data_IF_726301288752
#
_entry.id   IF_726301288752
#
_cell.length_a   1.000
_cell.length_b   1.000
_cell.length_c   1.000
_cell.angle_alpha   90.00
_cell.angle_beta   90.00
_cell.angle_gamma   90.00
#
_symmetry.space_group_name_H-M   'P 1'
#
loop_
_entity.id
_entity.type
_entity.pdbx_description
1 polymer ?
#
# COMPACT_ATOMS: atom_id res chain seq x y z
N UNK A 1 -55.21 70.84 61.22
CA UNK A 1 -55.17 69.76 62.45
C UNK A 1 -55.28 68.76 62.69
N UNK A 2 -54.59 67.57 62.11
CA UNK A 2 -54.58 66.25 62.82
C UNK A 2 -53.62 65.33 62.31
N UNK A 3 -53.07 65.58 63.47
CA UNK A 3 -51.25 64.90 62.83
C UNK A 3 -51.27 62.82 62.65
N UNK A 4 -51.21 62.34 62.48
CA UNK A 4 -50.12 60.89 62.19
C UNK A 4 -51.43 59.93 62.87
N UNK A 5 -52.05 58.90 62.34
CA UNK A 5 -52.03 57.41 62.83
C UNK A 5 -51.31 56.65 61.78
N UNK A 6 -50.48 56.17 61.56
CA UNK A 6 -49.59 55.10 60.54
C UNK A 6 -48.33 54.86 60.88
N UNK A 7 -47.77 55.19 61.84
CA UNK A 7 -46.21 55.22 62.48
C UNK A 7 -46.11 53.90 63.46
N UNK A 8 -47.52 53.30 63.95
CA UNK A 8 -47.41 52.18 65.00
C UNK A 8 -47.34 50.89 64.71
N UNK A 9 -47.45 50.75 63.44
CA UNK A 9 -46.73 49.19 62.69
C UNK A 9 -45.85 48.67 62.51
N UNK A 10 -44.92 49.14 62.09
CA UNK A 10 -43.36 49.11 61.33
C UNK A 10 -42.45 48.98 62.41
N UNK A 11 -42.69 50.12 63.51
CA UNK A 11 -41.59 49.93 64.63
C UNK A 11 -42.06 48.73 65.59
N UNK A 12 -43.22 47.79 65.79
CA UNK A 12 -43.54 46.73 66.25
C UNK A 12 -42.11 45.97 65.49
N UNK A 13 -42.53 45.55 63.88
CA UNK A 13 -41.40 44.40 63.43
C UNK A 13 -40.21 44.99 63.41
N UNK A 14 -39.67 46.06 63.43
CA UNK A 14 -38.14 46.33 63.59
C UNK A 14 -37.68 46.08 65.18
N UNK A 15 -38.54 45.73 66.20
CA UNK A 15 -37.93 45.67 67.05
C UNK A 15 -38.18 44.01 67.72
N UNK A 16 -38.73 43.30 67.20
CA UNK A 16 -38.81 41.82 67.14
C UNK A 16 -37.38 41.49 66.13
N UNK A 17 -37.46 42.11 65.18
CA UNK A 17 -36.04 41.92 64.13
C UNK A 17 -34.73 42.32 64.92
N UNK A 18 -34.60 43.00 66.02
CA UNK A 18 -33.53 43.63 66.48
C UNK A 18 -33.24 42.50 67.74
N UNK A 19 -34.81 42.13 68.09
CA UNK A 19 -34.31 40.94 69.29
C UNK A 19 -33.87 39.72 68.80
N UNK A 20 -34.42 39.22 67.66
CA UNK A 20 -34.03 37.65 67.01
C UNK A 20 -32.53 38.21 66.50
N UNK A 21 -31.80 39.81 65.78
CA UNK A 21 -30.53 39.63 65.66
C UNK A 21 -29.61 39.44 67.09
N UNK A 22 -30.13 40.29 68.28
CA UNK A 22 -29.14 40.02 69.11
C UNK A 22 -29.01 38.34 69.85
N UNK A 23 -30.07 37.56 69.75
CA UNK A 23 -30.21 36.64 69.83
C UNK A 23 -28.85 35.43 69.16
N UNK A 24 -29.02 35.83 67.93
CA UNK A 24 -27.82 35.49 66.61
C UNK A 24 -26.65 35.45 66.96
N UNK A 25 -26.56 36.61 67.41
CA UNK A 25 -24.85 37.71 68.17
C UNK A 25 -24.41 36.92 69.32
N UNK A 26 -25.43 36.78 69.83
CA UNK A 26 -25.25 35.71 71.33
C UNK A 26 -24.59 34.43 70.65
N UNK A 27 -25.40 33.81 69.99
CA UNK A 27 -25.17 32.61 69.21
C UNK A 27 -23.80 32.42 68.23
N UNK A 28 -23.36 33.27 67.39
CA UNK A 28 -22.84 33.43 66.97
C UNK A 28 -21.34 33.99 67.83
N UNK A 29 -21.47 34.51 68.77
CA UNK A 29 -20.41 34.75 69.56
C UNK A 29 -19.84 33.24 70.61
N UNK A 30 -20.69 32.48 70.88
CA UNK A 30 -20.21 31.32 71.06
C UNK A 30 -19.94 30.39 70.69
N UNK A 31 -20.05 30.67 69.55
CA UNK A 31 -18.94 29.61 68.33
C UNK A 31 -18.05 30.10 68.18
N UNK A 32 -17.96 31.52 67.98
CA UNK A 32 -16.61 32.34 68.03
C UNK A 32 -15.70 32.23 68.99
N UNK A 33 -16.02 32.08 70.37
CA UNK A 33 -15.21 31.86 71.42
C UNK A 33 -14.96 30.33 71.42
N UNK A 34 -15.75 29.20 70.71
CA UNK A 34 -15.51 27.82 71.32
C UNK A 34 -14.24 27.51 69.33
N UNK A 35 -13.94 28.92 69.13
CA UNK A 35 -12.88 28.57 67.84
C UNK A 35 -13.80 27.88 66.53
N UNK A 36 -14.93 27.96 66.45
CA UNK A 36 -15.75 27.34 65.41
C UNK A 36 -16.09 28.17 64.65
N UNK A 37 -15.14 28.69 63.61
CA UNK A 37 -15.41 29.79 62.85
C UNK A 37 -16.11 30.19 61.94
N UNK A 38 -16.43 28.44 61.08
CA UNK A 38 -17.03 28.70 59.59
C UNK A 38 -19.12 28.63 60.37
N UNK A 39 -19.10 27.90 61.53
CA UNK A 39 -20.63 28.30 62.26
C UNK A 39 -20.52 29.64 62.89
N UNK A 40 -19.58 30.42 63.02
CA UNK A 40 -19.73 31.50 63.60
C UNK A 40 -20.11 32.82 62.31
N UNK A 41 -19.24 32.13 61.71
CA UNK A 41 -19.28 33.20 60.11
C UNK A 41 -20.87 33.02 59.23
N UNK A 42 -21.47 31.38 59.42
CA UNK A 42 -22.53 31.32 58.70
C UNK A 42 -23.82 32.14 59.34
N UNK A 43 -23.71 31.79 60.96
CA UNK A 43 -24.54 32.79 61.78
C UNK A 43 -24.70 34.24 61.19
N UNK A 44 -23.28 34.91 61.49
CA UNK A 44 -23.26 36.59 61.18
C UNK A 44 -23.80 36.26 59.47
N UNK A 45 -23.93 35.65 58.60
CA UNK A 45 -24.26 36.02 57.34
C UNK A 45 -25.86 36.19 57.53
N UNK A 46 -26.45 35.00 58.42
CA UNK A 46 -27.67 34.81 58.57
C UNK A 46 -28.26 35.92 59.21
N UNK A 47 -27.77 36.73 60.15
CA UNK A 47 -27.91 38.00 60.59
C UNK A 47 -28.14 39.48 59.71
N UNK A 48 -26.82 39.10 58.64
CA UNK A 48 -26.73 40.68 57.45
C UNK A 48 -28.06 40.29 56.46
N UNK A 49 -28.28 39.00 56.43
CA UNK A 49 -29.87 38.84 55.41
C UNK A 49 -30.97 38.92 56.28
N UNK A 50 -31.15 38.78 57.74
CA UNK A 50 -32.35 39.31 58.19
C UNK A 50 -32.77 41.03 58.46
N UNK A 51 -31.10 41.35 59.03
CA UNK A 51 -30.90 43.07 58.74
C UNK A 51 -31.28 43.57 57.40
N UNK A 52 -30.81 43.06 56.18
CA UNK A 52 -31.26 43.42 55.29
C UNK A 52 -32.62 43.61 54.44
N UNK A 53 -33.22 42.39 54.99
CA UNK A 53 -35.01 42.60 54.69
C UNK A 53 -35.82 43.25 55.34
N UNK A 54 -35.25 44.03 56.93
CA UNK A 54 -35.22 45.21 57.37
C UNK A 54 -34.61 46.35 57.43
N UNK A 55 -34.14 46.70 56.10
CA UNK A 55 -33.48 47.64 55.87
C UNK A 55 -32.58 48.02 57.19
N UNK A 56 -32.19 47.50 58.07
CA UNK A 56 -30.96 47.70 58.85
C UNK A 56 -29.68 48.26 58.70
N UNK A 57 -29.14 48.81 57.70
CA UNK A 57 -27.65 48.79 56.85
C UNK A 57 -26.66 48.88 57.59
N UNK A 58 -26.81 49.76 58.82
CA UNK A 58 -26.06 50.13 59.94
C UNK A 58 -25.36 48.55 60.72
N UNK A 59 -26.24 47.84 60.63
CA UNK A 59 -26.53 46.45 61.30
C UNK A 59 -25.44 45.65 60.23
N UNK A 60 -25.93 45.44 59.10
CA UNK A 60 -25.20 44.96 58.09
C UNK A 60 -23.78 45.46 57.86
N UNK A 61 -23.35 46.74 57.88
CA UNK A 61 -22.25 46.84 58.12
C UNK A 61 -21.18 46.63 59.29
N UNK A 62 -22.15 46.78 60.59
CA UNK A 62 -21.19 45.83 61.96
C UNK A 62 -21.10 44.90 61.20
N UNK A 63 -21.48 43.71 61.20
CA UNK A 63 -21.58 42.07 60.58
C UNK A 63 -21.00 42.20 59.58
N UNK A 64 -20.45 42.87 58.70
CA UNK A 64 -19.79 42.79 57.35
C UNK A 64 -18.32 42.96 58.46
N UNK A 65 -17.91 44.18 58.86
CA UNK A 65 -16.94 44.48 59.53
C UNK A 65 -16.24 43.43 60.63
N UNK A 66 -17.31 42.17 61.46
CA UNK A 66 -17.01 41.48 62.84
C UNK A 66 -16.52 40.26 61.31
N UNK A 67 -17.26 40.23 60.40
CA UNK A 67 -16.84 38.82 59.47
C UNK A 67 -15.67 39.26 58.81
N UNK A 68 -15.24 40.30 58.48
CA UNK A 68 -13.53 40.59 58.49
C UNK A 68 -12.93 40.05 59.13
N UNK A 69 -13.51 40.32 60.27
CA UNK A 69 -12.39 40.11 61.74
C UNK A 69 -12.36 38.76 61.88
N UNK A 70 -13.09 38.14 61.86
CA UNK A 70 -13.38 36.84 62.30
C UNK A 70 -12.58 35.87 61.10
N UNK A 71 -12.51 36.20 59.98
CA UNK A 71 -11.90 35.81 58.85
C UNK A 71 -10.12 35.96 58.75
N UNK A 72 -10.31 37.27 59.14
CA UNK A 72 -8.91 37.82 59.79
C UNK A 72 -8.59 37.02 60.70
N UNK A 73 -9.22 36.45 61.95
CA UNK A 73 -8.65 35.74 63.16
C UNK A 73 -8.53 34.15 63.04
N UNK A 74 -9.45 33.74 62.14
CA UNK A 74 -9.07 32.37 60.93
C UNK A 74 -7.69 32.66 59.96
N UNK A 75 -6.96 33.39 60.18
CA UNK A 75 -5.92 34.03 59.32
C UNK A 75 -4.58 32.88 59.86
N UNK A 76 -4.55 31.76 60.43
CA UNK A 76 -3.80 30.57 60.63
C UNK A 76 -4.23 29.80 59.21
N UNK A 77 -5.54 30.28 58.13
CA UNK A 77 -5.79 29.62 57.23
C UNK A 77 -5.97 30.41 55.60
N UNK A 78 -4.49 30.94 55.57
CA UNK A 78 -4.31 31.68 54.23
C UNK A 78 -4.30 30.75 52.94
N UNK A 79 -4.92 29.61 53.12
CA UNK A 79 -5.21 28.62 51.97
C UNK A 79 -6.80 28.50 51.51
N UNK A 80 -7.77 29.23 52.15
CA UNK A 80 -8.78 28.92 51.77
C UNK A 80 -9.09 30.06 50.52
N UNK A 81 -8.03 31.32 50.89
CA UNK A 81 -8.28 32.62 49.67
C UNK A 81 -7.78 31.86 48.34
N UNK A 82 -6.12 31.29 48.77
CA UNK A 82 -5.42 30.97 47.55
C UNK A 82 -5.95 29.69 47.02
N UNK A 83 -6.91 28.89 47.57
CA UNK A 83 -7.58 27.67 46.96
C UNK A 83 -8.79 28.26 45.78
N UNK A 84 -9.30 29.62 46.26
CA UNK A 84 -10.56 30.13 45.52
C UNK A 84 -10.15 30.67 44.34
N UNK A 85 -9.18 31.60 44.35
CA UNK A 85 -8.57 32.26 43.67
C UNK A 85 -7.92 31.16 42.39
N UNK A 86 -6.73 30.07 42.56
CA UNK A 86 -6.56 29.41 41.99
C UNK A 86 -7.67 28.52 41.87
N UNK A 87 -8.50 28.08 41.93
CA UNK A 87 -9.97 27.35 41.18
C UNK A 87 -10.84 28.34 40.68
N UNK A 88 -10.90 29.58 40.42
CA UNK A 88 -11.37 30.35 39.51
C UNK A 88 -10.56 30.74 38.54
N UNK A 89 -9.01 30.50 38.62
CA UNK A 89 -8.13 30.56 36.58
C UNK A 89 -8.04 28.96 36.88
N UNK A 90 -8.10 28.21 37.29
CA UNK A 90 -8.08 26.39 37.13
C UNK A 90 -9.14 26.00 36.14
N UNK A 91 -10.26 26.82 36.74
CA UNK A 91 -11.99 26.84 36.19
C UNK A 91 -11.93 27.14 34.78
N UNK A 92 -11.25 28.22 34.19
CA UNK A 92 -11.54 28.85 33.33
C UNK A 92 -10.48 28.41 32.37
N UNK A 93 -9.72 27.60 32.47
CA UNK A 93 -8.36 26.71 31.74
C UNK A 93 -9.11 25.60 31.34
N UNK A 94 -9.95 24.77 32.29
CA UNK A 94 -10.99 23.58 32.27
C UNK A 94 -11.31 24.05 31.25
N UNK A 95 -12.35 25.46 31.00
CA UNK A 95 -13.63 25.85 30.28
C UNK A 95 -12.94 25.94 28.92
N UNK A 96 -11.91 26.59 28.51
CA UNK A 96 -10.54 26.59 27.68
C UNK A 96 -10.49 24.95 26.66
N UNK A 97 -9.78 24.09 27.69
CA UNK A 97 -10.08 23.08 27.25
C UNK A 97 -11.04 22.23 26.57
N UNK A 98 -11.84 22.43 27.50
CA UNK A 98 -13.30 21.73 26.73
C UNK A 98 -13.74 22.39 25.63
N UNK A 99 -13.96 23.20 25.55
CA UNK A 99 -14.11 24.10 24.12
C UNK A 99 -13.37 24.23 22.96
N UNK A 100 -11.81 23.30 23.43
CA UNK A 100 -11.32 22.61 22.54
C UNK A 100 -11.30 21.73 22.05
N UNK A 101 -11.83 20.69 22.62
CA UNK A 101 -12.85 19.08 22.50
C UNK A 101 -11.30 18.61 23.24
N UNK A 102 -11.06 18.80 24.32
CA UNK A 102 -9.21 18.63 24.95
C UNK A 102 -9.77 17.78 26.04
N UNK A 103 -10.86 16.75 26.37
CA UNK A 103 -11.26 16.54 27.51
C UNK A 103 -10.31 15.50 27.88
N UNK A 104 -9.08 14.69 27.16
CA UNK A 104 -8.58 14.21 28.49
C UNK A 104 -7.02 15.18 29.23
N UNK A 105 -7.08 16.31 28.75
CA UNK A 105 -6.24 17.22 29.02
C UNK A 105 -6.86 18.16 30.30
N UNK A 106 -8.13 18.07 30.57
CA UNK A 106 -9.30 19.03 30.71
C UNK A 106 -9.09 17.97 32.53
N UNK A 107 -9.98 16.71 32.10
CA UNK A 107 -8.99 15.79 33.08
C UNK A 107 -8.18 16.04 33.96
N UNK A 108 -7.26 15.85 33.27
CA UNK A 108 -5.95 15.95 33.56
C UNK A 108 -5.46 16.80 34.43
N UNK A 109 -6.17 18.42 34.23
CA UNK A 109 -6.01 19.60 34.76
C UNK A 109 -6.81 19.02 36.26
N UNK A 110 -7.70 19.38 36.09
CA UNK A 110 -8.20 18.67 37.47
C UNK A 110 -8.04 17.62 38.35
N UNK A 111 -7.47 16.90 38.00
CA UNK A 111 -6.88 15.72 38.49
C UNK A 111 -5.63 16.14 39.50
N UNK A 112 -5.00 17.41 38.97
CA UNK A 112 -3.55 17.68 39.43
C UNK A 112 -3.84 18.67 40.58
N UNK A 113 -4.81 19.30 39.80
CA UNK A 113 -5.33 20.63 41.13
C UNK A 113 -5.88 19.67 42.31
N UNK A 114 -6.65 18.56 42.06
CA UNK A 114 -6.79 17.79 43.11
C UNK A 114 -5.18 16.64 44.11
N UNK A 115 -4.51 16.78 43.44
CA UNK A 115 -3.33 15.89 44.08
C UNK A 115 -2.60 17.11 44.63
N UNK A 116 -2.83 18.56 44.00
CA UNK A 116 -1.92 19.37 45.35
C UNK A 116 -2.41 19.83 46.30
N UNK A 117 -3.63 19.54 46.48
CA UNK A 117 -4.50 20.47 47.53
C UNK A 117 -5.16 19.16 48.28
N UNK A 118 -5.47 18.04 47.75
CA UNK A 118 -5.58 16.44 48.65
C UNK A 118 -5.13 16.56 49.81
N UNK A 119 -3.61 16.95 50.12
CA UNK A 119 -2.88 16.05 51.39
C UNK A 119 -3.43 17.55 52.88
N UNK A 120 -3.38 19.03 52.35
CA UNK A 120 -3.82 19.69 53.29
C UNK A 120 -5.12 20.29 53.51
N UNK A 121 -6.07 19.71 52.58
CA UNK A 121 -7.44 20.16 52.81
C UNK A 121 -8.66 19.43 51.88
N UNK A 122 -9.67 19.08 52.66
CA UNK A 122 -10.81 18.71 52.48
C UNK A 122 -11.43 19.28 50.85
N UNK A 123 -11.27 19.36 49.54
CA UNK A 123 -11.67 20.22 48.37
C UNK A 123 -12.89 19.67 48.73
N UNK A 124 -13.80 18.88 49.21
CA UNK A 124 -14.97 18.18 49.08
C UNK A 124 -16.23 19.38 49.75
N UNK A 125 -15.37 20.55 50.78
CA UNK A 125 -16.13 21.17 51.40
C UNK A 125 -16.47 22.40 50.62
N UNK A 126 -15.92 22.52 49.28
CA UNK A 126 -16.16 23.58 48.77
C UNK A 126 -17.45 23.34 47.50
N UNK A 127 -18.56 23.67 47.60
CA UNK A 127 -20.01 23.25 47.10
C UNK A 127 -19.38 23.23 45.78
N UNK A 128 -18.96 24.50 45.22
CA UNK A 128 -18.33 24.98 43.91
C UNK A 128 -17.27 23.95 43.08
N UNK A 129 -16.38 23.64 43.76
CA UNK A 129 -15.23 22.52 43.39
C UNK A 129 -15.87 21.28 43.80
N UNK A 130 -16.33 20.66 44.44
CA UNK A 130 -17.22 19.62 44.31
C UNK A 130 -18.24 19.50 42.57
N UNK A 131 -18.89 20.35 42.61
CA UNK A 131 -19.87 20.34 41.43
C UNK A 131 -19.01 20.22 39.89
N UNK A 132 -17.46 20.53 40.46
CA UNK A 132 -16.74 20.44 38.87
C UNK A 132 -16.30 19.36 38.72
N UNK A 133 -15.29 18.63 39.54
CA UNK A 133 -15.08 17.34 39.86
C UNK A 133 -16.54 16.17 39.52
N UNK A 134 -17.83 16.84 39.99
CA UNK A 134 -18.71 15.65 39.64
C UNK A 134 -19.03 15.81 38.02
N UNK A 135 -19.08 16.73 37.87
CA UNK A 135 -18.91 17.06 36.35
C UNK A 135 -17.86 16.22 35.09
N UNK A 136 -16.93 16.80 35.63
CA UNK A 136 -15.61 16.38 35.06
C UNK A 136 -15.41 14.45 34.93
N UNK A 137 -16.34 13.84 36.38
CA UNK A 137 -16.49 12.48 36.22
C UNK A 137 -17.42 12.02 35.30
N UNK A 138 -18.49 12.94 35.08
CA UNK A 138 -19.88 12.11 34.20
C UNK A 138 -19.07 12.05 32.55
N UNK A 139 -18.12 13.36 32.58
CA UNK A 139 -17.91 13.96 31.46
C UNK A 139 -16.53 12.83 31.16
N UNK A 140 -15.50 12.60 31.51
CA UNK A 140 -14.59 11.73 31.36
C UNK A 140 -14.86 10.58 30.84
N UNK A 141 -16.05 9.73 32.12
CA UNK A 141 -16.56 8.55 31.78
C UNK A 141 -17.69 8.44 30.85
N UNK A 142 -17.91 9.20 30.24
CA UNK A 142 -19.00 9.23 28.46
C UNK A 142 -17.59 9.14 27.65
N UNK A 143 -16.80 10.39 27.92
CA UNK A 143 -15.20 10.27 27.09
C UNK A 143 -15.08 8.76 27.17
N UNK A 144 -14.36 8.29 28.00
CA UNK A 144 -13.71 6.82 28.27
C UNK A 144 -14.07 6.04 27.79
N UNK A 145 -15.61 5.62 27.97
CA UNK A 145 -16.33 4.83 27.11
C UNK A 145 -16.55 5.02 25.60
N UNK A 146 -16.74 6.17 25.65
CA UNK A 146 -17.04 6.60 23.72
C UNK A 146 -15.12 6.02 23.43
N UNK A 147 -13.64 6.18 23.60
CA UNK A 147 -12.70 5.75 23.19
C UNK A 147 -12.92 4.09 23.66
N UNK A 148 -13.06 3.57 24.21
CA UNK A 148 -12.89 1.75 25.00
C UNK A 148 -14.20 1.32 23.43
N UNK A 149 -14.99 1.85 22.79
CA UNK A 149 -16.27 1.26 22.43
C UNK A 149 -15.49 1.68 21.17
N UNK A 150 -14.85 2.63 20.44
CA UNK A 150 -14.02 2.65 19.20
C UNK A 150 -12.89 1.59 19.46
N UNK A 151 -11.89 1.56 20.21
CA UNK A 151 -10.99 0.15 20.52
C UNK A 151 -11.84 -0.87 20.06
N UNK A 152 -12.91 -1.39 20.49
CA UNK A 152 -13.48 -2.40 20.32
C UNK A 152 -14.23 -2.94 19.12
N UNK A 153 -14.38 -1.87 18.17
CA UNK A 153 -14.60 -1.50 17.02
C UNK A 153 -13.49 -1.82 15.74
N UNK A 154 -12.41 -1.23 16.41
CA UNK A 154 -11.35 -1.43 15.88
C UNK A 154 -10.50 -3.29 15.52
N UNK A 155 -11.10 -3.72 17.22
CA UNK A 155 -10.40 -5.15 17.22
C UNK A 155 -10.85 -6.22 15.85
N UNK A 156 -12.23 -6.42 15.10
CA UNK A 156 -12.51 -7.01 14.09
C UNK A 156 -12.14 -6.55 13.15
N UNK A 157 -11.64 -5.51 12.66
CA UNK A 157 -11.17 -4.48 11.54
C UNK A 157 -9.75 -5.49 11.92
N UNK A 158 -9.19 -5.48 12.86
CA UNK A 158 -7.41 -6.03 12.66
C UNK A 158 -7.30 -7.47 12.29
N UNK A 159 -8.29 -8.21 13.13
CA UNK A 159 -8.30 -9.52 12.40
C UNK A 159 -8.91 -9.62 11.18
N UNK A 160 -9.90 -9.05 10.25
CA UNK A 160 -9.97 -9.02 9.21
C UNK A 160 -8.86 -8.61 8.05
N UNK A 161 -8.51 -7.80 8.24
CA UNK A 161 -7.10 -6.91 7.76
C UNK A 161 -6.24 -8.19 7.37
N UNK A 162 -5.61 -8.59 9.06
CA UNK A 162 -4.90 -9.77 9.25
C UNK A 162 -5.12 -10.76 8.46
N UNK A 163 -6.74 -11.16 8.16
CA UNK A 163 -7.02 -12.22 7.51
C UNK A 163 -6.70 -12.22 6.05
N UNK A 164 -6.96 -10.79 5.45
CA UNK A 164 -7.15 -10.71 4.08
C UNK A 164 -5.30 -10.31 3.73
N UNK A 165 -5.14 -10.09 4.28
CA UNK A 165 -3.23 -10.04 4.63
C UNK A 165 -2.90 -11.41 3.77
N UNK A 166 -2.80 -12.07 5.14
CA UNK A 166 -2.60 -14.06 4.83
C UNK A 166 -2.80 -14.17 3.68
N UNK A 167 -4.73 -14.53 3.07
CA UNK A 167 -4.63 -14.75 2.61
C UNK A 167 -4.28 -13.97 0.98
N UNK A 168 -3.53 -12.48 0.66
CA UNK A 168 -3.00 -12.12 -0.30
C UNK A 168 -4.28 -11.52 -0.70
N UNK A 169 -5.56 -11.32 -0.39
CA UNK A 169 -6.79 -10.14 -0.74
C UNK A 169 -5.91 -9.11 -0.64
N UNK A 170 -5.17 -8.04 -1.25
CA UNK A 170 -4.96 -6.85 -0.79
C UNK A 170 -6.25 -5.82 -1.30
N UNK A 171 -7.44 -6.08 -2.29
CA UNK A 171 -8.07 -5.03 -2.17
C UNK A 171 -9.48 -5.13 -0.99
N UNK A 172 -9.80 -6.23 -0.23
CA UNK A 172 -10.24 -5.52 0.71
C UNK A 172 -9.66 -6.02 1.95
N UNK A 173 -8.22 -6.20 2.16
CA UNK A 173 -7.42 -5.45 3.22
C UNK A 173 -7.75 -3.94 3.33
N UNK A 174 -7.25 -3.24 2.04
CA UNK A 174 -7.22 -1.65 1.64
C UNK A 174 -8.60 -0.88 2.41
N UNK A 175 -9.68 -2.08 1.90
CA UNK A 175 -11.14 -1.55 2.18
C UNK A 175 -11.55 -1.50 4.16
N UNK A 176 -10.72 -3.14 4.30
CA UNK A 176 -10.40 -2.29 5.43
C UNK A 176 -10.12 -1.40 6.52
N UNK A 177 -9.04 -1.30 6.02
CA UNK A 177 -8.13 -0.08 6.42
C UNK A 177 -8.77 1.24 6.18
N UNK A 178 -9.79 1.03 5.10
CA UNK A 178 -10.42 2.78 5.16
C UNK A 178 -11.31 2.47 6.37
N UNK A 179 -12.24 1.36 6.22
CA UNK A 179 -13.48 1.53 7.48
C UNK A 179 -12.27 1.59 8.90
N UNK A 180 -11.19 1.71 9.22
CA UNK A 180 -10.36 1.96 10.37
C UNK A 180 -9.92 3.04 10.52
N UNK A 181 -9.84 3.51 9.48
CA UNK A 181 -9.28 5.22 9.53
C UNK A 181 -10.36 5.62 9.98
N UNK A 182 -11.64 5.88 9.38
CA UNK A 182 -13.04 6.76 9.74
C UNK A 182 -13.30 6.17 11.05
N UNK A 183 -12.72 5.10 12.06
CA UNK A 183 -12.48 5.04 13.49
C UNK A 183 -11.49 6.16 13.97
N UNK A 184 -10.46 5.56 13.81
CA UNK A 184 -9.21 6.56 14.04
C UNK A 184 -9.84 7.80 14.31
N UNK A 185 -9.79 8.60 13.32
CA UNK A 185 -9.78 9.83 13.34
C UNK A 185 -10.58 10.69 14.71
N UNK A 186 -11.23 9.94 15.28
CA UNK A 186 -12.17 10.13 16.62
C UNK A 186 -11.33 9.86 17.61
N UNK A 187 -10.23 8.69 17.86
CA UNK A 187 -9.33 8.43 18.76
C UNK A 187 -8.33 9.39 19.25
N UNK A 188 -8.29 9.09 20.45
CA UNK A 188 -7.18 9.75 21.45
C UNK A 188 -6.09 8.79 21.76
N UNK A 189 -6.18 7.76 21.58
CA UNK A 189 -5.34 6.64 22.26
C UNK A 189 -4.18 6.22 21.10
N UNK A 190 -3.21 7.29 21.35
CA UNK A 190 -1.49 7.38 20.73
C UNK A 190 -0.92 5.92 20.30
N UNK A 191 -1.35 5.03 21.25
CA UNK A 191 -0.68 3.48 21.27
C UNK A 191 -1.46 3.05 19.94
N UNK A 192 -3.12 2.56 20.04
CA UNK A 192 -3.77 2.27 19.08
C UNK A 192 -3.58 3.22 17.62
N UNK A 193 -3.23 4.42 17.81
CA UNK A 193 -2.91 5.44 16.56
C UNK A 193 -1.45 4.76 15.42
N UNK A 194 -0.92 4.40 16.40
CA UNK A 194 0.81 4.06 16.15
C UNK A 194 0.70 2.89 15.50
N UNK A 195 -0.09 1.95 15.93
CA UNK A 195 -0.33 0.36 15.62
C UNK A 195 -0.47 0.40 14.48
N UNK A 196 -1.71 0.94 14.35
CA UNK A 196 -2.34 1.63 12.81
C UNK A 196 -2.27 2.07 11.49
N UNK A 197 -1.11 2.96 12.30
CA UNK A 197 -0.14 3.80 10.85
C UNK A 197 1.01 2.52 10.47
N UNK A 198 1.51 2.23 11.40
CA UNK A 198 2.25 0.68 11.38
C UNK A 198 1.99 -0.20 10.29
N UNK A 199 0.48 -0.67 10.54
CA UNK A 199 -0.31 -1.63 9.65
C UNK A 199 -0.16 -0.84 8.37
N UNK A 200 -0.52 0.46 8.36
CA UNK A 200 -1.34 0.47 7.04
C UNK A 200 0.38 1.10 6.46
N UNK A 201 2.07 1.34 6.81
CA UNK A 201 2.58 1.40 6.58
C UNK A 201 3.04 0.03 5.69
N UNK A 202 3.62 -1.21 6.36
CA UNK A 202 3.24 -2.64 5.74
C UNK A 202 2.55 -2.94 4.86
N UNK A 203 1.19 -2.56 4.68
CA UNK A 203 0.31 -2.57 3.83
C UNK A 203 0.56 -2.54 2.53
N UNK A 204 1.11 -0.55 2.23
CA UNK A 204 1.86 0.19 1.28
C UNK A 204 2.70 -0.43 0.87
N UNK A 205 3.71 -1.24 1.51
CA UNK A 205 4.96 -2.09 1.07
C UNK A 205 4.84 -3.24 0.19
N UNK A 206 3.73 -3.95 1.01
CA UNK A 206 3.50 -5.32 0.23
C UNK A 206 2.47 -5.01 -0.59
N UNK A 207 1.23 -4.25 -0.86
CA UNK A 207 1.03 -3.86 -2.20
C UNK A 207 2.04 -3.54 -3.21
N UNK A 208 2.94 -2.71 -2.96
CA UNK A 208 3.79 -2.08 -3.81
C UNK A 208 4.83 -3.51 -4.55
N UNK A 209 5.36 -4.14 -3.16
CA UNK A 209 5.41 -5.44 -3.83
C UNK A 209 5.01 -6.63 -5.06
N UNK A 210 3.11 -6.69 -4.21
CA UNK A 210 2.44 -7.46 -5.12
C UNK A 210 2.56 -6.95 -6.48
N UNK A 211 2.19 -5.77 -6.70
CA UNK A 211 2.29 -4.92 -8.10
C UNK A 211 3.10 -5.02 -9.28
N UNK A 212 4.54 -5.04 -8.37
CA UNK A 212 5.68 -5.15 -8.79
C UNK A 212 5.70 -6.96 -8.89
N UNK A 213 5.45 -7.69 -8.89
CA UNK A 213 5.62 -9.15 -8.90
C UNK A 213 4.30 -9.81 -10.19
N UNK A 214 3.26 -9.08 -10.39
CA UNK A 214 2.70 -9.03 -11.57
C UNK A 214 3.06 -8.75 -12.57
N UNK A 215 3.89 -7.39 -12.68
CA UNK A 215 4.36 -6.53 -13.64
C UNK A 215 5.39 -7.18 -14.40
N UNK A 216 6.52 -7.63 -13.07
CA UNK A 216 7.54 -8.24 -13.40
C UNK A 216 7.03 -10.15 -14.59
N UNK A 217 6.25 -10.31 -13.85
CA UNK A 217 5.55 -11.63 -14.11
C UNK A 217 4.97 -11.60 -16.11
N UNK A 218 4.29 -10.70 -16.13
CA UNK A 218 3.69 -10.04 -17.68
C UNK A 218 5.08 -9.76 -18.53
N UNK A 219 6.16 -9.39 -17.90
CA UNK A 219 6.85 -8.96 -18.98
C UNK A 219 7.61 -10.32 -19.48
N UNK A 220 7.98 -11.08 -18.64
CA UNK A 220 8.69 -12.56 -18.21
C UNK A 220 7.50 -13.25 -19.12
N UNK A 221 6.30 -13.34 -19.72
CA UNK A 221 5.74 -13.61 -20.25
C UNK A 221 5.98 -13.43 -21.78
N UNK A 222 5.45 -11.83 -21.86
CA UNK A 222 5.87 -11.15 -23.06
C UNK A 222 7.15 -11.59 -23.99
N UNK A 223 8.40 -11.60 -22.65
CA UNK A 223 9.67 -11.66 -23.05
C UNK A 223 9.87 -13.42 -23.72
N UNK A 224 9.02 -14.44 -23.29
CA UNK A 224 9.31 -15.86 -23.23
C UNK A 224 8.45 -15.38 -24.82
N UNK A 225 7.80 -15.13 -24.99
CA UNK A 225 6.59 -15.28 -26.77
C UNK A 225 7.49 -14.49 -27.81
N UNK A 226 8.23 -13.12 -27.17
CA UNK A 226 9.21 -12.78 -28.21
C UNK A 226 10.00 -13.58 -28.45
N UNK A 227 10.70 -14.46 -27.59
CA UNK A 227 11.94 -15.39 -27.87
C UNK A 227 11.55 -16.65 -28.74
N UNK A 228 10.43 -17.15 -28.46
CA UNK A 228 9.95 -18.02 -29.27
C UNK A 228 9.53 -17.58 -30.96
N UNK A 229 8.98 -16.63 -31.01
CA UNK A 229 8.89 -15.72 -32.60
C UNK A 229 10.28 -15.06 -32.73
N UNK A 230 11.37 -15.37 -32.06
CA UNK A 230 12.57 -15.10 -32.58
C UNK A 230 13.08 -13.28 -32.66
N UNK A 231 11.93 -12.24 -31.85
CA UNK A 231 12.43 -11.60 -32.06
C UNK A 231 13.20 -10.99 -31.09
N UNK A 232 14.26 -11.51 -31.10
CA UNK A 232 15.11 -11.26 -29.83
C UNK A 232 16.08 -10.05 -29.08
N UNK A 233 16.02 -9.19 -30.26
CA UNK A 233 16.10 -7.43 -29.40
C UNK A 233 15.10 -7.19 -28.85
N UNK A 234 13.63 -7.44 -29.32
CA UNK A 234 12.73 -6.45 -28.43
C UNK A 234 12.58 -7.01 -26.95
N UNK A 235 12.85 -8.75 -26.81
CA UNK A 235 12.87 -9.45 -25.71
C UNK A 235 14.45 -8.89 -24.66
N UNK A 236 15.47 -8.75 -25.45
CA UNK A 236 16.38 -7.92 -24.82
C UNK A 236 16.04 -6.73 -24.16
N UNK A 237 14.96 -5.88 -24.81
CA UNK A 237 14.68 -4.43 -24.13
C UNK A 237 14.13 -4.14 -23.24
N UNK A 238 12.43 -5.24 -23.44
CA UNK A 238 12.02 -5.49 -22.41
C UNK A 238 12.73 -5.45 -21.11
N UNK A 239 13.99 -6.74 -21.03
CA UNK A 239 14.86 -7.09 -19.67
C UNK A 239 15.58 -6.17 -19.11
N UNK A 240 16.55 -5.66 -20.36
CA UNK A 240 17.09 -4.14 -20.13
C UNK A 240 17.13 -3.27 -19.27
N UNK A 241 15.43 -2.72 -19.64
CA UNK A 241 14.55 -1.40 -19.44
C UNK A 241 14.13 -1.88 -17.77
N UNK A 242 13.76 -3.14 -17.85
CA UNK A 242 13.25 -3.82 -16.17
C UNK A 242 14.25 -3.46 -15.55
N UNK A 243 15.78 -4.30 -15.86
CA UNK A 243 16.59 -4.21 -15.14
C UNK A 243 17.38 -3.55 -14.20
N UNK A 244 17.47 -2.62 -15.59
CA UNK A 244 17.84 -0.67 -14.57
C UNK A 244 16.96 -0.13 -14.62
N UNK A 245 15.38 -0.10 -14.31
CA UNK A 245 14.44 0.18 -13.14
C UNK A 245 14.74 0.19 -12.06
N UNK A 246 14.44 -1.69 -11.97
CA UNK A 246 14.82 -2.74 -10.61
C UNK A 246 16.50 -2.00 -9.74
N UNK A 247 17.45 -1.84 -10.15
CA UNK A 247 18.55 -1.56 -10.04
C UNK A 247 18.93 -0.40 -9.17
N UNK A 248 18.14 0.29 -9.49
CA UNK A 248 17.30 2.24 -8.88
C UNK A 248 16.38 1.59 -7.68
N UNK A 249 16.59 0.39 -7.09
CA UNK A 249 15.31 0.48 -6.45
C UNK A 249 15.57 -0.83 -5.04
N UNK A 250 15.52 -1.31 -4.31
CA UNK A 250 15.60 -2.21 -3.47
C UNK A 250 15.16 -3.65 -3.58
N UNK A 251 14.90 -3.87 -4.68
CA UNK A 251 14.12 -4.84 -5.08
C UNK A 251 15.23 -5.71 -5.96
N UNK A 252 16.62 -6.51 -5.53
CA UNK A 252 17.31 -7.02 -6.44
C UNK A 252 17.32 -8.71 -6.93
N UNK A 253 16.02 -9.27 -6.01
CA UNK A 253 15.96 -10.87 -6.31
C UNK A 253 14.72 -10.72 -7.63
N UNK A 254 14.17 -9.60 -8.23
CA UNK A 254 13.76 -9.36 -9.09
C UNK A 254 14.66 -8.95 -10.05
N UNK A 255 15.30 -8.31 -9.74
CA UNK A 255 16.62 -8.33 -11.07
C UNK A 255 17.45 -9.64 -11.16
N UNK A 256 17.80 -10.02 -10.13
CA UNK A 256 17.92 -11.46 -10.71
C UNK A 256 17.60 -12.55 -11.60
N UNK A 257 15.66 -12.68 -11.01
CA UNK A 257 15.46 -13.26 -11.81
C UNK A 257 15.32 -12.74 -13.41
N UNK A 258 15.22 -11.73 -13.60
CA UNK A 258 14.91 -10.80 -15.19
C UNK A 258 16.96 -10.98 -15.70
N UNK A 259 17.73 -11.17 -15.03
CA UNK A 259 18.97 -11.33 -15.70
C UNK A 259 19.06 -12.98 -15.98
N UNK A 260 19.04 -13.57 -15.06
CA UNK A 260 18.72 -15.18 -15.58
C UNK A 260 17.94 -15.37 -16.94
N UNK A 261 16.72 -14.61 -16.85
CA UNK A 261 15.80 -15.20 -18.00
C UNK A 261 16.53 -14.32 -19.26
N UNK A 262 17.72 -13.02 -18.87
CA UNK A 262 18.00 -12.01 -20.81
C UNK A 262 19.08 -12.98 -20.59
N UNK A 263 19.82 -13.58 -19.83
CA UNK A 263 21.32 -14.82 -20.11
C UNK A 263 20.42 -16.33 -21.25
N UNK A 264 19.27 -16.80 -20.95
CA UNK A 264 18.27 -17.55 -21.52
C UNK A 264 18.01 -16.83 -23.13
N UNK A 265 17.74 -15.92 -23.34
CA UNK A 265 17.31 -15.11 -24.06
C UNK A 265 18.59 -14.91 -25.01
N UNK A 266 19.65 -14.68 -24.65
CA UNK A 266 21.27 -14.18 -25.15
C UNK A 266 21.76 -15.66 -25.70
N UNK A 267 21.60 -16.62 -25.01
CA UNK A 267 21.92 -18.27 -25.03
C UNK A 267 20.82 -18.28 -26.60
N UNK A 268 19.86 -18.10 -26.30
CA UNK A 268 18.86 -18.81 -27.83
C UNK A 268 19.70 -17.83 -28.89
N UNK A 269 19.76 -16.94 -28.69
CA UNK A 269 20.00 -15.91 -29.65
C UNK A 269 21.33 -16.57 -30.61
N UNK A 270 22.07 -16.86 -30.07
CA UNK A 270 23.67 -17.88 -30.69
C UNK A 270 23.34 -18.66 -30.83
N UNK A 271 22.19 -19.72 -30.38
CA UNK A 271 22.10 -21.06 -30.75
C UNK A 271 21.21 -20.63 -32.79
N UNK A 272 19.96 -19.60 -32.27
CA UNK A 272 19.56 -19.49 -33.49
C UNK A 272 20.54 -19.12 -34.66
N UNK A 273 21.30 -17.96 -34.09
CA UNK A 273 22.27 -16.94 -35.45
C UNK A 273 23.30 -18.02 -36.20
N UNK A 274 23.74 -19.71 -35.36
CA UNK A 274 24.60 -20.44 -35.42
C UNK A 274 23.86 -21.32 -36.84
N UNK A 275 22.25 -21.66 -36.41
CA UNK A 275 21.75 -22.67 -37.16
C UNK A 275 21.34 -21.36 -38.51
N UNK A 276 21.12 -20.78 -38.60
CA UNK A 276 21.17 -19.37 -40.21
C UNK A 276 22.75 -19.45 -40.19
N UNK A 277 23.62 -19.29 -39.69
CA UNK A 277 25.40 -19.51 -40.40
C UNK A 277 25.20 -20.81 -41.32
N UNK A 278 24.71 -22.16 -40.34
CA UNK A 278 24.44 -23.14 -40.87
C UNK A 278 23.99 -23.40 -42.37
N UNK A 279 22.64 -23.07 -42.37
CA UNK A 279 22.06 -22.68 -43.50
C UNK A 279 22.62 -22.05 -44.49
N UNK A 280 23.17 -21.05 -43.73
CA UNK A 280 24.37 -20.01 -45.46
C UNK A 280 25.36 -20.94 -46.04
N UNK A 281 25.97 -21.82 -45.14
CA UNK A 281 26.84 -22.40 -45.36
C UNK A 281 26.11 -23.93 -46.75
N UNK A 282 25.27 -24.37 -46.42
CA UNK A 282 24.88 -25.43 -46.97
C UNK A 282 24.09 -24.86 -48.42
N UNK A 283 23.56 -23.43 -48.51
CA UNK A 283 23.45 -22.65 -49.41
C UNK A 283 24.51 -22.65 -50.42
N UNK A 284 25.58 -22.52 -50.39
CA UNK A 284 26.78 -22.42 -50.73
C UNK A 284 27.63 -23.35 -51.13
N UNK A 285 27.50 -25.02 -50.27
CA UNK A 285 27.66 -26.11 -50.78
C UNK A 285 26.28 -26.34 -52.24
N UNK A 286 25.22 -26.26 -51.66
CA UNK A 286 24.43 -26.38 -52.84
C UNK A 286 24.67 -26.32 -54.04
N UNK A 287 25.20 -24.57 -54.11
CA UNK A 287 25.17 -23.41 -55.44
C UNK A 287 26.76 -24.71 -55.86
N UNK A 288 27.98 -25.36 -55.45
CA UNK A 288 29.02 -25.79 -55.96
C UNK A 288 28.68 -26.75 -56.25
N UNK A 289 28.12 -27.85 -55.52
CA UNK A 289 26.88 -29.38 -55.81
C UNK A 289 26.85 -29.48 -57.19
N UNK A 290 26.13 -28.11 -57.48
CA UNK A 290 25.21 -28.06 -58.62
C UNK A 290 25.86 -28.01 -59.66
N UNK A 291 26.79 -26.95 -59.79
CA UNK A 291 27.76 -26.65 -60.34
C UNK A 291 29.29 -27.65 -61.18
N UNK A 292 29.10 -28.51 -60.04
CA UNK A 292 30.01 -30.20 -60.32
C UNK A 292 29.22 -31.24 -60.90
N UNK A 293 28.06 -31.44 -61.43
CA UNK A 293 26.64 -32.09 -61.48
C UNK A 293 26.76 -32.91 -60.46
N UNK A 294 26.74 -32.75 -59.06
CA UNK A 294 26.52 -33.86 -57.72
C UNK A 294 25.73 -33.61 -57.24
N UNK A 295 25.02 -33.80 -58.14
CA UNK A 295 23.05 -33.23 -57.83
C UNK A 295 22.83 -34.18 -56.29
N UNK A 296 23.29 -35.38 -56.31
CA UNK A 296 22.24 -36.06 -54.94
C UNK A 296 23.48 -35.12 -53.76
N UNK A 297 24.29 -35.13 -53.71
CA UNK A 297 25.43 -34.28 -52.34
C UNK A 297 24.29 -32.93 -52.56
N UNK A 298 23.91 -32.08 -53.44
CA UNK A 298 22.91 -31.42 -53.35
C UNK A 298 22.08 -31.41 -52.93
N UNK A 299 21.18 -32.20 -53.07
CA UNK A 299 20.13 -32.89 -52.65
C UNK A 299 20.02 -32.97 -51.16
N UNK A 300 21.06 -33.62 -50.96
CA UNK A 300 21.48 -34.10 -49.18
C UNK A 300 21.66 -32.80 -48.54
N UNK A 301 22.35 -31.58 -48.78
CA UNK A 301 22.55 -30.80 -48.51
C UNK A 301 21.27 -29.68 -48.23
N UNK A 302 20.12 -29.75 -49.35
CA UNK A 302 19.11 -29.24 -49.05
C UNK A 302 18.42 -30.42 -47.99
N UNK A 303 18.26 -31.22 -47.83
CA UNK A 303 17.17 -31.69 -46.99
C UNK A 303 17.71 -31.56 -45.34
N UNK A 304 19.32 -31.12 -45.33
CA UNK A 304 19.58 -30.61 -44.34
C UNK A 304 19.00 -29.27 -43.93
N UNK A 305 18.90 -28.03 -44.90
CA UNK A 305 18.31 -27.16 -44.52
C UNK A 305 17.05 -27.14 -44.43
N UNK A 306 16.17 -27.87 -44.99
CA UNK A 306 14.77 -28.04 -44.42
C UNK A 306 14.69 -28.73 -42.74
N UNK A 307 15.47 -29.60 -42.29
CA UNK A 307 15.58 -29.79 -41.20
C UNK A 307 15.55 -28.84 -40.13
N UNK A 308 16.78 -27.52 -40.48
CA UNK A 308 17.32 -26.89 -39.64
C UNK A 308 15.84 -26.04 -39.88
N UNK A 309 15.32 -25.43 -40.97
CA UNK A 309 14.06 -24.50 -41.28
C UNK A 309 13.03 -24.87 -40.54
N UNK A 310 12.65 -26.02 -40.36
CA UNK A 310 11.20 -26.56 -39.57
C UNK A 310 11.81 -26.24 -37.97
N UNK A 311 13.11 -26.47 -37.55
CA UNK A 311 13.54 -26.37 -36.37
C UNK A 311 13.46 -25.09 -36.28
N UNK A 312 13.80 -24.34 -36.89
CA UNK A 312 13.70 -22.70 -36.81
C UNK A 312 12.92 -21.50 -37.05
N UNK A 313 11.34 -22.96 -37.45
CA UNK A 313 10.32 -21.74 -38.38
C UNK A 313 10.02 -20.61 -38.98
N UNK A 314 11.59 -21.21 -40.22
CA UNK A 314 11.31 -20.83 -41.80
C UNK A 314 10.82 -21.43 -42.74
N UNK A 315 9.30 -21.08 -42.48
CA UNK A 315 8.16 -22.11 -43.56
C UNK A 315 8.69 -22.04 -44.85
N UNK A 316 9.32 -20.55 -45.41
CA UNK A 316 9.53 -19.93 -46.38
C UNK A 316 10.53 -20.80 -47.68
N UNK A 317 11.58 -21.59 -46.46
CA UNK A 317 12.54 -22.08 -46.97
C UNK A 317 11.59 -23.69 -46.98
N UNK A 318 10.88 -24.56 -46.85
CA UNK A 318 10.46 -25.61 -47.18
C UNK A 318 9.58 -25.72 -48.39
N UNK A 319 9.07 -24.67 -48.98
CA UNK A 319 8.39 -25.26 -50.29
C UNK A 319 9.66 -24.19 -51.28
N UNK A 320 10.33 -23.80 -51.30
CA UNK A 320 11.43 -23.29 -51.80
C UNK A 320 12.32 -24.53 -52.83
N UNK A 321 12.99 -24.96 -51.25
CA UNK A 321 14.07 -26.42 -51.51
C UNK A 321 13.35 -26.98 -51.57
N UNK A 322 11.92 -27.45 -51.28
CA UNK A 322 11.23 -28.40 -51.95
C UNK A 322 10.79 -28.63 -53.92
N UNK A 323 10.57 -27.55 -54.27
CA UNK A 323 10.74 -27.41 -55.57
C UNK A 323 12.20 -27.28 -56.14
N UNK A 324 13.45 -27.05 -55.65
CA UNK A 324 14.40 -27.22 -55.81
C UNK A 324 14.87 -28.24 -56.18
N UNK A 325 14.38 -29.49 -54.84
CA UNK A 325 14.61 -30.93 -55.21
C UNK A 325 14.22 -31.29 -56.35
N UNK A 326 12.71 -31.50 -56.69
CA UNK A 326 12.36 -32.02 -58.07
C UNK A 326 13.00 -31.68 -59.16
N UNK A 327 13.37 -30.33 -59.63
CA UNK A 327 14.47 -30.03 -60.04
C UNK A 327 15.59 -30.99 -60.23
N UNK A 328 16.41 -30.94 -59.47
CA UNK A 328 17.83 -31.81 -58.98
C UNK A 328 17.19 -32.95 -59.84
N UNK A 329 15.66 -33.72 -58.97
CA UNK A 329 15.98 -34.85 -59.66
C UNK A 329 15.93 -35.63 -60.94
N UNK A 330 14.98 -34.02 -61.45
CA UNK A 330 15.13 -34.35 -63.34
C UNK A 330 15.95 -34.38 -63.65
N UNK A 331 17.04 -33.77 -63.44
CA UNK A 331 18.51 -33.31 -64.07
C UNK A 331 19.46 -34.78 -63.40
N UNK A 332 19.28 -35.45 -62.18
CA UNK A 332 19.79 -36.64 -62.12
C UNK A 332 19.18 -38.19 -63.38
N UNK A 333 17.83 -37.92 -63.35
CA UNK A 333 17.36 -38.75 -64.55
C UNK A 333 18.07 -38.56 -65.83
N UNK A 334 17.87 -37.29 -66.16
CA UNK A 334 17.95 -36.96 -67.32
C UNK A 334 20.25 -36.79 -67.43
N UNK A 335 20.69 -37.28 -66.70
CA UNK A 335 21.87 -37.27 -66.55
C UNK A 335 22.26 -38.92 -66.70
N UNK A 336 21.15 -39.90 -65.96
CA UNK A 336 21.69 -41.18 -66.27
C UNK A 336 21.21 -41.63 -67.46
N UNK A 337 20.24 -41.66 -68.14
CA UNK A 337 19.40 -41.63 -69.91
C UNK A 337 20.94 -41.30 -70.83
N UNK A 338 21.73 -40.31 -70.46
CA UNK A 338 22.87 -39.81 -71.57
C UNK A 338 23.88 -40.54 -70.94
N UNK A 339 24.17 -40.98 -69.52
CA UNK A 339 25.25 -42.16 -69.43
C UNK A 339 24.99 -43.30 -70.47
N UNK A 340 23.52 -43.97 -69.95
CA UNK A 340 23.04 -45.07 -70.11
C UNK A 340 23.26 -44.93 -71.33
N UNK A 341 22.53 -43.82 -72.58
CA UNK A 341 22.93 -44.00 -74.27
C UNK A 341 24.79 -44.26 -74.42
N UNK A 342 25.69 -42.98 -74.16
CA UNK A 342 26.93 -43.12 -73.99
C UNK A 342 27.74 -44.55 -74.46
N UNK A 343 26.98 -45.05 -73.06
CA UNK A 343 27.43 -46.85 -72.79
C UNK A 343 27.10 -47.49 -74.19
N UNK A 344 25.69 -47.45 -74.37
CA UNK A 344 25.46 -47.81 -76.18
C UNK A 344 26.11 -47.36 -77.37
N UNK A 345 25.96 -46.17 -77.18
CA UNK A 345 26.92 -45.62 -78.50
C UNK A 345 28.31 -45.60 -78.28
N UNK A 346 29.49 -46.04 -77.36
CA UNK A 346 30.16 -46.79 -77.56
C UNK A 346 30.33 -47.90 -77.61
N UNK A 347 29.65 -48.88 -77.71
CA UNK A 347 29.57 -50.13 -77.93
C UNK A 347 29.16 -50.39 -79.35
N UNK A 348 27.98 -50.03 -79.94
CA UNK A 348 27.84 -49.47 -81.28
C UNK A 348 29.14 -49.33 -81.57
N UNK A 349 30.03 -48.46 -81.53
CA UNK A 349 30.86 -47.64 -82.53
C UNK A 349 32.37 -48.75 -82.57
N UNK A 350 32.09 -49.47 -81.04
CA UNK A 350 33.26 -50.66 -81.24
C UNK A 350 32.89 -51.66 -82.72
N UNK A 351 31.53 -52.02 -82.55
CA UNK A 351 31.43 -53.04 -83.53
C UNK A 351 31.34 -52.31 -85.18
N UNK A 352 30.73 -51.32 -85.05
CA UNK A 352 30.99 -50.64 -86.08
C UNK A 352 32.09 -50.45 -86.40
N UNK A 353 33.23 -50.10 -86.27
CA UNK A 353 35.01 -50.04 -86.53
C UNK A 353 35.24 -51.61 -86.74
N UNK A 354 34.43 -52.51 -85.62
CA UNK A 354 34.98 -54.22 -86.61
C UNK A 354 34.20 -54.13 -87.60
N UNK A 355 33.22 -54.25 -88.13
CA UNK A 355 32.64 -54.16 -89.43
C UNK A 355 33.14 -53.95 -90.74
N UNK A 356 33.44 -52.43 -90.62
CA UNK A 356 34.46 -51.72 -91.31
C UNK A 356 36.02 -52.16 -91.79
N UNK A 357 36.54 -53.23 -90.57
CA UNK A 357 38.22 -54.36 -90.63
C UNK A 357 37.58 -54.78 -91.48
N UNK A 358 36.58 -55.72 -91.41
CA UNK A 358 36.35 -56.90 -92.07
C UNK A 358 35.07 -56.47 -93.48
N UNK A 359 35.57 -55.25 -94.26
CA UNK A 359 34.80 -54.85 -95.60
C UNK A 359 33.27 -54.52 -95.17
N UNK A 360 32.88 -55.02 -94.61
CA UNK A 360 31.45 -55.19 -94.62
C UNK A 360 30.60 -53.73 -94.28
N UNK A 361 30.84 -52.58 -95.49
CA UNK A 361 30.71 -51.39 -95.12
C UNK A 361 28.66 -51.24 -94.73
N UNK A 362 28.08 -52.45 -95.76
CA UNK A 362 26.53 -51.64 -95.40
C UNK A 362 26.19 -52.16 -93.88
N UNK A 363 27.04 -53.25 -93.20
CA UNK A 363 26.85 -53.36 -91.64
C UNK A 363 26.99 -52.00 -90.78
N UNK A 364 28.20 -51.47 -91.28
CA UNK A 364 28.48 -50.30 -90.04
C UNK A 364 28.27 -49.08 -90.96
N UNK A 365 27.79 -49.02 -91.70
CA UNK A 365 26.52 -47.74 -92.51
C UNK A 365 25.30 -48.07 -91.24
N UNK A 366 24.76 -49.12 -91.02
CA UNK A 366 23.64 -49.19 -90.48
C UNK A 366 23.55 -48.84 -89.36
N UNK A 367 24.66 -49.59 -88.29
CA UNK A 367 25.46 -49.36 -86.76
C UNK A 367 25.74 -47.70 -86.44
N UNK A 368 26.81 -47.05 -87.89
CA UNK A 368 26.56 -45.57 -87.44
C UNK A 368 25.58 -44.78 -87.54
N UNK A 369 24.66 -45.22 -88.69
CA UNK A 369 22.42 -44.22 -88.70
C UNK A 369 22.14 -44.69 -87.51
N UNK A 370 21.99 -46.03 -86.56
CA UNK A 370 21.57 -45.86 -85.36
C UNK A 370 22.31 -45.60 -84.61
N UNK A 371 23.77 -45.13 -83.94
CA UNK A 371 24.20 -44.25 -83.00
C UNK A 371 23.50 -42.95 -83.41
N UNK A 372 23.61 -42.28 -83.94
CA UNK A 372 23.14 -40.90 -84.61
C UNK A 372 21.95 -41.12 -84.25
N UNK A 373 20.60 -41.47 -84.48
CA UNK A 373 19.12 -41.90 -83.92
C UNK A 373 19.19 -41.92 -82.70
N UNK A 374 20.23 -42.83 -82.03
CA UNK A 374 20.56 -42.69 -80.60
C UNK A 374 20.75 -41.41 -79.75
N UNK A 375 21.77 -40.56 -80.56
CA UNK A 375 21.72 -39.11 -80.08
C UNK A 375 21.13 -38.09 -79.82
N UNK A 376 20.43 -38.18 -81.74
CA UNK A 376 19.27 -37.22 -81.54
C UNK A 376 17.77 -37.32 -80.56
N UNK A 377 18.16 -38.28 -80.14
CA UNK A 377 17.13 -38.68 -79.09
C UNK A 377 16.88 -38.30 -78.04
N UNK A 378 18.08 -38.13 -77.45
CA UNK A 378 18.48 -37.75 -76.00
C UNK A 378 18.01 -36.18 -76.02
N UNK A 379 18.23 -35.21 -77.24
CA UNK A 379 18.44 -33.93 -77.28
C UNK A 379 16.53 -33.56 -77.11
N UNK A 380 15.85 -34.63 -77.10
CA UNK A 380 14.69 -33.93 -77.61
C UNK A 380 13.65 -34.31 -75.95
#
# INVERSE_FOLDING_TARGET
>A
MKLNSDEGGDSKNKIDVLSKIDELKVIANNHYLRENYDEAIKIAEEIMDIAEEAKLYSVVREEGEHIATLYKQAKSDHKFVAVREDFESLKEDYEKLLAQDKIADAHNLLQRFEKDYRKNMHLNSFKRVKDLFIEDEILWNEFHTRQLNLIRQLEPLEIQFNSYVNTNNLLLAGETLDKAKKLLEKLKDSNVLRKWEITQARFLELKKKYDLDEDVENDLKEVSNLTENYEFNKAKNILNTKIDLLHKSDFSDYSRKLEAKLKYVVDAESKYLKLEGDINELERNIKQNVSQNQFKEAINNINQIIKISRFIGKTNYLENYAKYIDILEEKIKINSKIEDTNYIVKKLNVQGMEALKSEDYIVSLEIYKRIVDLIKNINQ
#
